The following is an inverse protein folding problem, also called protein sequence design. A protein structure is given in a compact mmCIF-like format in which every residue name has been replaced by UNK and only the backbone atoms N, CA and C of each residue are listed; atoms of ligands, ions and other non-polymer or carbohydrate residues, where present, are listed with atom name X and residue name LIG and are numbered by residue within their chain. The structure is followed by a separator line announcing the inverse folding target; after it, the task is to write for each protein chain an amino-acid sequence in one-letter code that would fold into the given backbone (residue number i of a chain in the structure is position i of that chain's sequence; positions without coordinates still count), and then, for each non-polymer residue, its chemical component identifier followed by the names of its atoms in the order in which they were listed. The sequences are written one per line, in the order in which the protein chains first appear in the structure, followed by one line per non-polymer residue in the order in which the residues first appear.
data_IF_856951518512
#
_entry.id   IF_856951518512
#
_cell.length_a   1.000
_cell.length_b   1.000
_cell.length_c   1.000
_cell.angle_alpha   90.00
_cell.angle_beta   90.00
_cell.angle_gamma   90.00
#
_symmetry.space_group_name_H-M   'P 1'
#
loop_
_entity.id
_entity.type
_entity.pdbx_description
1 polymer ?
#
# COMPACT_ATOMS: atom_id res chain seq x y z
N UNK A 1 1.39 10.65 26.94
CA UNK A 1 0.72 9.71 25.90
C UNK A 1 -0.21 8.28 26.88
N UNK A 2 -1.32 8.85 27.27
CA UNK A 2 -2.54 8.38 27.72
C UNK A 2 -2.91 7.08 26.48
N UNK A 3 -3.33 6.16 26.90
CA UNK A 3 -4.42 5.97 26.04
C UNK A 3 -3.94 5.17 24.54
N UNK A 4 -2.64 5.26 24.72
CA UNK A 4 -2.14 3.98 22.94
C UNK A 4 -1.86 3.07 23.10
N UNK A 5 -1.84 2.79 24.27
CA UNK A 5 -1.57 1.09 24.17
C UNK A 5 -3.15 0.57 24.23
N UNK A 6 -4.25 1.09 25.27
CA UNK A 6 -5.38 0.65 24.64
C UNK A 6 -5.82 0.66 23.84
N UNK A 7 -5.65 1.60 22.55
CA UNK A 7 -6.25 1.68 21.27
C UNK A 7 -5.87 0.99 20.32
N UNK A 8 -4.24 0.11 20.41
CA UNK A 8 -3.23 -0.74 19.54
C UNK A 8 -3.45 -1.95 20.08
N UNK A 9 -3.48 -2.43 21.22
CA UNK A 9 -3.47 -3.44 22.14
C UNK A 9 -4.95 -4.11 23.11
N UNK A 10 -5.78 -2.84 22.99
CA UNK A 10 -7.03 -3.11 24.00
C UNK A 10 -7.99 -3.04 22.88
N UNK A 11 -7.52 -2.27 21.72
CA UNK A 11 -8.93 -2.34 20.85
C UNK A 11 -9.90 -0.97 21.27
N UNK A 12 -9.44 -0.09 22.02
CA UNK A 12 -10.77 1.09 21.84
C UNK A 12 -10.12 2.31 20.91
N UNK A 13 -11.08 2.53 19.97
CA UNK A 13 -10.97 3.37 19.44
C UNK A 13 -10.76 4.51 19.47
N UNK A 14 -11.68 5.06 20.82
CA UNK A 14 -11.67 6.40 21.69
C UNK A 14 -10.87 7.00 23.03
N UNK A 15 -9.61 5.61 22.82
CA UNK A 15 -9.02 5.89 24.11
C UNK A 15 -7.89 7.23 23.71
N UNK A 16 -7.92 7.56 22.61
CA UNK A 16 -6.36 7.78 21.92
C UNK A 16 -6.92 8.21 20.35
N UNK A 17 -6.13 9.20 19.32
CA UNK A 17 -6.20 9.76 17.64
C UNK A 17 -5.45 8.44 17.09
N UNK A 18 -5.77 7.43 16.23
CA UNK A 18 -5.43 6.42 15.44
C UNK A 18 -4.49 7.16 14.82
N UNK A 19 -3.05 6.58 14.61
CA UNK A 19 -2.10 6.93 13.55
C UNK A 19 -2.19 6.66 12.47
N UNK A 20 -2.91 7.01 11.11
CA UNK A 20 -3.52 6.52 9.78
C UNK A 20 -2.65 7.44 9.11
N UNK A 21 -2.07 7.06 8.21
CA UNK A 21 -1.88 7.79 6.57
C UNK A 21 -3.02 7.75 5.79
N UNK A 22 -3.22 8.67 4.49
CA UNK A 22 -4.20 9.30 4.06
C UNK A 22 -4.84 8.00 2.99
N UNK A 23 -3.93 6.96 2.73
CA UNK A 23 -4.16 6.00 1.87
C UNK A 23 -5.10 5.22 2.98
N UNK A 24 -5.53 5.14 3.93
CA UNK A 24 -6.40 3.75 4.81
C UNK A 24 -7.09 3.56 4.19
N UNK A 25 -8.39 4.50 3.62
CA UNK A 25 -9.26 4.03 2.63
C UNK A 25 -9.33 3.22 1.62
N UNK A 26 -8.27 2.87 1.01
CA UNK A 26 -7.87 2.05 0.06
C UNK A 26 -7.31 0.56 0.82
N UNK A 27 -7.17 0.24 1.78
CA UNK A 27 -7.25 -0.77 2.56
C UNK A 27 -8.30 -1.70 3.10
N UNK A 28 -8.75 -2.64 2.14
CA UNK A 28 -10.12 -3.41 2.70
C UNK A 28 -9.92 -4.76 3.04
N UNK A 29 -8.33 -5.29 3.25
CA UNK A 29 -8.19 -7.06 3.52
C UNK A 29 -6.66 -6.70 4.54
N UNK A 30 -6.63 -7.64 5.78
CA UNK A 30 -5.80 -8.06 6.48
C UNK A 30 -5.06 -9.53 5.36
N UNK A 31 -3.80 -8.63 4.47
CA UNK A 31 -3.12 -9.40 4.00
C UNK A 31 -1.56 -9.98 5.16
N UNK A 32 -1.12 -11.01 4.92
CA UNK A 32 0.12 -11.75 5.34
C UNK A 32 1.58 -10.09 4.77
N UNK A 33 2.54 -10.20 5.56
CA UNK A 33 3.46 -9.04 5.48
C UNK A 33 3.97 -9.88 3.93
N UNK A 34 4.26 -10.83 3.99
CA UNK A 34 4.49 -11.47 2.62
C UNK A 34 3.68 -11.05 1.95
N UNK A 35 2.60 -11.21 1.53
CA UNK A 35 1.53 -10.67 0.11
C UNK A 35 1.49 -9.51 0.05
N UNK A 36 1.77 -8.35 1.01
CA UNK A 36 1.62 -7.16 1.05
C UNK A 36 3.15 -6.84 0.12
N UNK A 37 3.87 -7.12 0.58
CA UNK A 37 5.41 -7.52 -0.42
C UNK A 37 5.19 -7.99 -1.88
N UNK A 38 4.72 -9.00 -1.90
CA UNK A 38 4.46 -9.52 -3.35
C UNK A 38 3.59 -8.93 -4.15
N UNK A 39 2.34 -8.30 -3.70
CA UNK A 39 1.73 -7.64 -4.82
C UNK A 39 2.30 -6.52 -4.88
N UNK A 40 2.53 -6.02 -4.37
CA UNK A 40 3.21 -4.49 -4.46
C UNK A 40 4.23 -4.20 -5.71
N UNK A 41 5.34 -4.73 -5.34
CA UNK A 41 6.28 -5.12 -6.27
C UNK A 41 6.12 -5.92 -7.70
N UNK A 42 4.59 -7.30 -7.77
CA UNK A 42 4.23 -7.51 -9.04
C UNK A 42 3.11 -6.48 -9.64
N UNK A 43 2.52 -5.59 -8.73
CA UNK A 43 1.74 -4.71 -9.15
C UNK A 43 2.59 -3.12 -9.86
N UNK A 44 3.58 -3.36 -9.32
CA UNK A 44 4.66 -2.26 -9.64
C UNK A 44 5.08 -2.31 -11.04
N UNK A 45 5.86 -3.75 -11.21
CA UNK A 45 6.70 -4.45 -12.14
C UNK A 45 5.44 -4.06 -13.66
N UNK A 46 3.92 -4.59 -13.02
CA UNK A 46 3.07 -4.75 -14.35
C UNK A 46 2.87 -3.07 -15.37
N UNK A 47 2.56 -2.40 -13.90
CA UNK A 47 2.44 -0.85 -14.15
C UNK A 47 3.07 -0.27 -15.47
N UNK A 48 4.66 -0.61 -14.68
CA UNK A 48 5.98 0.18 -15.29
C UNK A 48 5.91 -0.36 -16.71
N UNK A 49 5.98 -1.71 -16.74
CA UNK A 49 5.87 -2.47 -18.26
C UNK A 49 4.71 -1.82 -19.22
N UNK A 50 3.33 -1.61 -18.34
CA UNK A 50 2.70 -1.05 -19.18
C UNK A 50 2.70 0.33 -19.73
N UNK A 51 3.28 1.17 -19.03
CA UNK A 51 3.71 2.76 -19.65
C UNK A 51 4.57 2.67 -19.98
N UNK A 52 5.39 1.40 -20.39
CA UNK A 52 6.35 1.61 -21.43
C UNK A 52 6.23 0.96 -22.50
N UNK A 53 4.93 0.07 -22.69
CA UNK A 53 4.61 -0.09 -23.89
C UNK A 53 3.42 1.10 -24.35
N UNK A 54 2.83 1.76 -23.89
CA UNK A 54 2.05 2.72 -24.46
C UNK A 54 2.78 4.00 -24.54
N UNK A 55 4.37 4.33 -23.85
CA UNK A 55 4.62 5.41 -23.93
C UNK A 55 6.56 5.30 -24.87
N UNK A 56 6.57 3.98 -24.52
CA UNK A 56 7.97 4.11 -25.14
C UNK A 56 7.93 4.32 -26.75
N UNK A 57 9.07 5.24 -27.21
CA UNK A 57 8.66 5.50 -28.63
C UNK A 57 9.41 4.04 -29.03
N UNK A 58 8.73 3.71 -30.43
CA UNK A 58 8.89 2.57 -31.25
C UNK A 58 10.49 2.94 -31.60
N UNK A 59 10.97 1.38 -31.09
CA UNK A 59 12.71 1.09 -31.39
C UNK A 59 13.09 1.89 -32.80
N UNK A 60 14.32 2.59 -32.71
CA UNK A 60 14.30 3.15 -34.50
C UNK A 60 14.91 2.06 -35.42
N UNK A 61 14.18 1.76 -36.38
CA UNK A 61 14.80 0.52 -37.02
C UNK A 61 15.94 1.16 -37.68
N UNK A 62 17.23 1.23 -37.08
CA UNK A 62 18.70 1.82 -37.86
C UNK A 62 18.74 1.16 -39.22
#
# INVERSE_FOLDING_TARGET
MAGIPQLYFGGDMEAAIPLSGQVCGRIDAVLTARQVIDDTMAGFHEVVAGMSRQYAPAANPA
#
